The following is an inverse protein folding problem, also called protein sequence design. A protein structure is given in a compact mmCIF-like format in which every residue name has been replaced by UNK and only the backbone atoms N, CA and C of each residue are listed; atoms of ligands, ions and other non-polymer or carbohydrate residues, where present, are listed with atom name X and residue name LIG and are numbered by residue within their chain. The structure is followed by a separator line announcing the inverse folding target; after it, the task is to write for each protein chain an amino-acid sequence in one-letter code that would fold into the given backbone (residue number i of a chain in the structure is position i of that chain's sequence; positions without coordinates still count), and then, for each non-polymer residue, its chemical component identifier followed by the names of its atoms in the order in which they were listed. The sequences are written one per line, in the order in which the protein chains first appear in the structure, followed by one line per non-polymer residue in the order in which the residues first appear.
data_IF_273594376104
#
_entry.id   IF_273594376104
#
_cell.length_a   1.000
_cell.length_b   1.000
_cell.length_c   1.000
_cell.angle_alpha   90.00
_cell.angle_beta   90.00
_cell.angle_gamma   90.00
#
_symmetry.space_group_name_H-M   'P 1'
#
loop_
_entity.id
_entity.type
_entity.pdbx_description
1 polymer ?
#
# COMPACT_ATOMS: atom_id res chain seq x y z
N UNK A 1 -10.15 20.97 -38.46
CA UNK A 1 -9.98 20.30 -39.41
C UNK A 1 -9.43 19.14 -38.96
N UNK A 2 -10.32 17.84 -39.24
CA UNK A 2 -8.99 16.40 -39.27
C UNK A 2 -8.00 16.18 -39.35
N UNK A 3 -6.97 15.78 -38.76
CA UNK A 3 -6.37 14.53 -39.88
C UNK A 3 -6.43 13.32 -38.63
N UNK A 4 -5.64 12.25 -39.64
CA UNK A 4 -5.95 11.02 -38.48
C UNK A 4 -5.10 10.24 -38.77
N UNK A 5 -5.21 8.78 -37.91
CA UNK A 5 -4.73 7.64 -38.16
C UNK A 5 -3.13 6.97 -37.54
N UNK A 6 -3.30 6.97 -36.41
CA UNK A 6 -2.18 5.57 -36.03
C UNK A 6 -2.59 5.40 -34.37
N UNK A 7 -3.41 4.74 -34.03
CA UNK A 7 -3.98 3.54 -32.90
C UNK A 7 -3.00 2.57 -33.35
N UNK A 8 -1.69 2.51 -32.43
CA UNK A 8 -0.75 1.17 -32.13
C UNK A 8 -1.32 0.58 -30.99
N UNK A 9 -2.08 -0.35 -31.21
CA UNK A 9 -2.18 -1.89 -30.42
C UNK A 9 -1.05 -2.86 -30.69
N UNK A 10 -0.73 -2.38 -29.24
CA UNK A 10 0.79 -3.99 -28.77
C UNK A 10 0.05 -4.87 -28.56
N UNK A 11 -0.31 -5.71 -29.29
CA UNK A 11 0.00 -7.58 -28.61
C UNK A 11 0.71 -7.97 -27.95
N UNK A 12 0.78 -7.91 -26.92
CA UNK A 12 1.46 -8.89 -25.44
C UNK A 12 1.86 -10.56 -26.45
N UNK A 13 2.42 -10.81 -26.34
CA UNK A 13 3.52 -11.79 -27.18
C UNK A 13 3.45 -12.80 -25.69
N UNK A 14 3.67 -13.79 -26.07
CA UNK A 14 3.18 -14.89 -25.11
C UNK A 14 4.01 -15.08 -23.69
N UNK A 15 5.47 -14.52 -23.69
CA UNK A 15 6.37 -14.20 -23.00
C UNK A 15 5.77 -13.23 -22.01
N UNK A 16 5.64 -13.80 -20.54
CA UNK A 16 5.37 -12.15 -19.42
C UNK A 16 6.02 -11.09 -19.23
N UNK A 17 5.67 -10.49 -18.97
CA UNK A 17 6.24 -8.67 -18.42
C UNK A 17 7.37 -8.72 -18.16
N UNK A 18 8.39 -8.06 -18.77
CA UNK A 18 9.57 -8.43 -18.31
C UNK A 18 10.25 -6.99 -16.81
N UNK A 19 11.34 -7.03 -16.08
CA UNK A 19 11.27 -6.33 -15.16
C UNK A 19 11.34 -4.77 -15.62
N UNK A 20 11.44 -4.56 -16.72
CA UNK A 20 11.76 -3.54 -17.49
C UNK A 20 10.15 -2.59 -18.01
N UNK A 21 8.64 -3.14 -17.17
CA UNK A 21 7.71 -2.59 -17.09
C UNK A 21 7.34 -2.05 -15.51
N UNK A 22 8.04 -3.05 -14.59
CA UNK A 22 7.98 -2.41 -13.38
C UNK A 22 8.61 -0.94 -12.98
N UNK A 23 9.62 -0.77 -14.00
CA UNK A 23 10.69 0.87 -14.05
C UNK A 23 9.71 2.10 -14.78
N UNK A 24 8.49 1.61 -15.30
CA UNK A 24 7.53 2.61 -15.61
C UNK A 24 6.29 2.98 -14.68
N UNK A 25 6.52 1.78 -13.66
CA UNK A 25 5.29 1.96 -12.86
C UNK A 25 5.51 3.35 -11.81
N UNK A 26 6.85 4.01 -11.37
CA UNK A 26 7.94 4.24 -10.90
C UNK A 26 7.87 6.18 -11.57
N UNK A 27 6.75 6.91 -12.71
CA UNK A 27 6.87 7.94 -13.24
C UNK A 27 5.21 8.56 -12.78
N UNK A 28 5.14 9.57 -11.84
CA UNK A 28 4.46 10.98 -12.45
C UNK A 28 4.20 11.24 -10.52
N UNK A 29 5.27 12.14 -10.25
CA UNK A 29 4.61 13.21 -9.28
C UNK A 29 4.64 14.00 -9.46
N UNK A 30 3.10 14.40 -10.28
CA UNK A 30 2.14 15.81 -10.10
C UNK A 30 0.48 15.65 -11.11
N UNK A 31 0.10 14.78 -11.07
CA UNK A 31 -0.90 14.62 -11.82
C UNK A 31 -2.02 13.49 -11.28
N UNK A 32 -2.15 13.75 -9.74
CA UNK A 32 -2.87 13.46 -8.51
C UNK A 32 -4.44 14.15 -8.37
N UNK A 33 -4.25 15.62 -8.66
CA UNK A 33 -4.78 16.75 -8.04
C UNK A 33 -6.05 16.28 -8.73
N UNK A 34 -6.64 16.17 -10.10
CA UNK A 34 -8.22 16.38 -10.18
C UNK A 34 -8.67 14.87 -9.18
N UNK A 35 -8.35 13.86 -9.40
CA UNK A 35 -9.32 12.60 -8.60
C UNK A 35 -9.10 12.59 -7.28
N UNK A 36 -8.23 12.98 -6.40
CA UNK A 36 -8.35 12.84 -5.01
C UNK A 36 -9.06 14.18 -4.60
N UNK A 37 -9.65 15.26 -5.49
CA UNK A 37 -10.65 16.16 -5.12
C UNK A 37 -12.16 15.16 -5.24
N UNK A 38 -12.16 14.09 -5.91
CA UNK A 38 -13.46 13.30 -6.29
C UNK A 38 -13.53 12.05 -5.59
N UNK A 39 -12.34 12.22 -4.45
CA UNK A 39 -12.17 10.69 -3.79
C UNK A 39 -13.11 10.32 -2.60
N UNK A 40 -14.00 9.94 -2.43
CA UNK A 40 -15.37 9.97 -1.32
C UNK A 40 -14.34 9.49 -0.14
N UNK A 41 -13.45 8.88 0.09
CA UNK A 41 -12.51 8.39 1.22
C UNK A 41 -10.51 8.49 0.80
N UNK A 42 -9.94 9.19 1.61
CA UNK A 42 -8.63 8.73 1.42
C UNK A 42 -8.07 7.69 2.36
N UNK A 43 -7.13 6.92 2.20
CA UNK A 43 -6.31 6.27 3.02
C UNK A 43 -4.88 6.56 2.83
N UNK A 44 -4.26 7.17 4.21
CA UNK A 44 -3.36 8.03 4.19
C UNK A 44 -2.34 6.83 4.66
N UNK A 45 -1.24 7.33 4.04
CA UNK A 45 -0.12 6.28 4.41
C UNK A 45 1.06 6.98 4.24
N UNK A 46 2.45 6.65 5.11
CA UNK A 46 3.41 7.51 5.03
C UNK A 46 4.57 7.37 3.80
N UNK A 47 4.35 6.30 3.49
CA UNK A 47 5.61 7.06 1.75
C UNK A 47 4.93 6.18 0.23
N UNK A 48 5.68 6.80 -0.48
CA UNK A 48 5.28 6.10 -1.83
C UNK A 48 5.26 4.71 -1.54
N UNK A 49 5.97 3.68 -1.30
CA UNK A 49 6.19 2.14 -1.65
C UNK A 49 5.18 1.53 -0.90
N UNK A 50 4.54 2.56 0.17
CA UNK A 50 3.20 1.67 0.93
C UNK A 50 2.23 1.65 -0.14
N UNK A 51 1.72 3.05 -0.30
CA UNK A 51 1.14 3.63 -1.43
C UNK A 51 0.67 2.34 -2.46
N UNK A 52 1.77 2.02 -3.06
CA UNK A 52 1.65 0.69 -3.89
C UNK A 52 1.32 -0.58 -3.53
N UNK A 53 1.99 -0.70 -2.44
CA UNK A 53 1.83 -2.28 -1.97
C UNK A 53 0.23 -2.60 -1.31
N UNK A 54 -0.12 -0.98 -1.10
CA UNK A 54 -1.39 -1.24 -0.17
C UNK A 54 -2.48 -1.74 -1.43
N UNK A 55 -2.30 -1.07 -2.79
CA UNK A 55 -3.27 -0.80 -3.79
C UNK A 55 -3.35 -2.07 -4.19
N UNK A 56 -2.16 -3.09 -3.98
CA UNK A 56 -1.89 -4.43 -4.58
C UNK A 56 -2.56 -5.48 -3.97
N UNK A 57 -2.24 -5.01 -2.43
CA UNK A 57 -2.26 -5.88 -1.88
C UNK A 57 -4.16 -6.33 -1.30
N UNK A 58 -4.39 -4.89 -1.50
CA UNK A 58 -6.25 -4.96 -1.94
C UNK A 58 -6.57 -5.36 -2.48
N UNK A 59 -5.95 -5.23 -4.07
CA UNK A 59 -6.44 -5.77 -5.03
C UNK A 59 -6.90 -7.35 -5.36
N UNK A 60 -5.09 -8.08 -4.47
CA UNK A 60 -5.40 -9.30 -4.54
C UNK A 60 -6.22 -10.00 -3.36
N UNK A 61 -6.74 -9.22 -2.41
CA UNK A 61 -7.94 -9.30 -1.76
C UNK A 61 -8.93 -9.60 -2.30
N UNK A 62 -9.13 -8.62 -3.28
CA UNK A 62 -10.71 -8.51 -4.14
C UNK A 62 -11.61 -7.48 -3.72
N UNK A 63 -10.55 -6.44 -3.08
CA UNK A 63 -10.98 -4.69 -2.50
C UNK A 63 -10.54 -3.89 -4.16
N UNK A 64 -11.62 -3.16 -4.75
CA UNK A 64 -10.99 -2.49 -5.81
C UNK A 64 -11.66 -1.07 -5.82
N UNK A 65 -10.18 -0.63 -4.55
CA UNK A 65 -10.65 0.98 -4.53
C UNK A 65 -10.47 2.10 -5.28
N UNK A 66 -9.88 2.04 -6.34
CA UNK A 66 -10.25 3.00 -7.64
C UNK A 66 -11.54 3.32 -8.05
N UNK A 67 -12.53 1.99 -8.02
CA UNK A 67 -13.80 1.89 -8.41
C UNK A 67 -15.33 2.42 -7.55
N UNK A 68 -14.45 2.32 -5.99
CA UNK A 68 -15.46 2.58 -4.40
C UNK A 68 -15.14 4.17 -4.00
N UNK A 69 -14.41 4.91 -4.75
CA UNK A 69 -13.45 6.56 -5.06
C UNK A 69 -12.39 6.46 -3.56
N UNK A 70 -12.14 5.10 -3.04
CA UNK A 70 -10.53 5.46 -2.33
C UNK A 70 -10.03 5.78 -2.68
N UNK A 71 -9.07 6.85 -2.23
CA UNK A 71 -7.58 6.66 -3.02
C UNK A 71 -6.41 6.86 -2.05
N UNK A 72 -5.29 5.76 -1.91
CA UNK A 72 -4.55 6.23 -1.40
C UNK A 72 -3.79 7.19 -1.72
N UNK A 73 -2.66 7.84 -0.90
CA UNK A 73 -1.80 8.87 -0.71
C UNK A 73 -0.94 8.64 0.13
N UNK A 74 0.51 9.04 0.36
CA UNK A 74 1.43 9.71 1.24
C UNK A 74 0.96 11.27 2.00
N UNK A 75 0.72 11.06 3.28
CA UNK A 75 0.50 11.38 4.04
C UNK A 75 0.98 13.20 3.82
N UNK A 76 1.90 13.76 3.09
CA UNK A 76 3.01 14.77 2.56
C UNK A 76 2.29 15.44 1.99
N UNK A 77 1.52 14.77 0.90
CA UNK A 77 0.98 14.98 0.24
C UNK A 77 -0.61 15.40 -0.09
N UNK A 78 -1.17 15.28 1.58
CA UNK A 78 -2.49 15.48 1.85
C UNK A 78 -3.37 16.96 2.00
N UNK A 79 -2.78 18.13 1.16
CA UNK A 79 -2.74 18.79 1.90
C UNK A 79 -4.42 19.56 2.07
N UNK A 80 -5.00 18.65 1.38
CA UNK A 80 -6.63 18.98 1.52
C UNK A 80 -7.27 17.85 2.63
N UNK A 81 -8.23 18.43 3.54
CA UNK A 81 -9.16 17.50 4.42
C UNK A 81 -9.97 17.02 3.49
N UNK A 82 -10.18 15.71 3.73
CA UNK A 82 -11.00 14.81 2.67
C UNK A 82 -12.31 14.79 3.47
N UNK A 83 -13.69 14.75 2.76
CA UNK A 83 -14.28 14.42 3.19
C UNK A 83 -14.66 12.90 4.35
N UNK A 84 -14.00 11.98 3.97
CA UNK A 84 -13.90 10.77 4.81
C UNK A 84 -12.20 10.30 4.79
N UNK A 85 -11.85 10.24 5.31
CA UNK A 85 -10.15 10.04 5.58
C UNK A 85 -9.86 8.69 6.95
N UNK A 86 -9.07 7.97 6.38
CA UNK A 86 -8.45 6.80 7.32
C UNK A 86 -6.63 6.83 7.46
N UNK A 87 -5.69 6.88 8.68
CA UNK A 87 -4.83 7.15 8.61
C UNK A 87 -3.76 5.55 9.03
N UNK A 88 -2.76 5.08 7.92
CA UNK A 88 -2.17 3.91 8.12
C UNK A 88 -0.84 4.14 8.57
N UNK A 89 -0.76 4.24 10.03
CA UNK A 89 1.13 4.32 10.37
C UNK A 89 1.91 3.32 10.51
N UNK A 90 3.11 3.42 10.67
CA UNK A 90 3.82 2.67 11.35
C UNK A 90 3.76 2.60 12.87
N UNK A 91 4.29 1.73 13.44
CA UNK A 91 4.36 1.34 14.92
C UNK A 91 5.94 1.99 15.38
N UNK A 92 6.28 2.40 14.67
CA UNK A 92 7.70 3.53 15.09
C UNK A 92 7.32 4.78 16.03
N UNK A 93 8.40 6.00 16.48
CA UNK A 93 8.25 7.21 16.75
C UNK A 93 7.73 8.22 16.02
N UNK A 94 7.97 7.81 14.48
CA UNK A 94 7.61 8.73 13.50
C UNK A 94 6.03 8.62 12.86
N UNK A 95 5.69 7.00 13.28
CA UNK A 95 4.14 6.97 13.02
C UNK A 95 3.43 7.06 14.08
N UNK A 96 3.82 7.09 15.63
CA UNK A 96 3.03 7.49 17.06
C UNK A 96 3.24 8.57 16.78
N UNK A 97 3.92 9.57 16.30
CA UNK A 97 3.53 11.56 15.84
C UNK A 97 2.50 11.24 14.50
N UNK A 98 2.30 10.78 13.57
CA UNK A 98 1.32 10.82 12.68
C UNK A 98 0.16 10.14 13.58
N UNK A 99 -0.03 9.10 14.13
CA UNK A 99 -0.95 8.58 14.95
C UNK A 99 -1.34 9.87 15.63
N UNK A 100 -0.72 10.50 16.50
CA UNK A 100 -1.41 11.53 17.79
C UNK A 100 -1.96 12.87 16.46
N UNK A 101 -1.48 12.90 16.02
CA UNK A 101 -1.98 14.20 14.61
C UNK A 101 -3.54 13.72 14.52
N UNK A 102 -3.72 12.65 13.78
CA UNK A 102 -4.67 12.24 13.67
C UNK A 102 -5.88 11.86 14.68
N UNK A 103 -5.22 11.88 15.75
CA UNK A 103 -6.21 11.39 16.60
C UNK A 103 -6.34 13.13 17.58
N UNK A 104 -6.09 14.07 16.69
CA UNK A 104 -6.18 15.20 17.09
C UNK A 104 -7.26 15.93 16.70
N UNK A 105 -7.42 15.19 15.37
CA UNK A 105 -8.28 15.74 14.15
C UNK A 105 -10.06 14.85 14.28
N UNK A 106 -9.53 14.20 14.70
CA UNK A 106 -10.86 13.63 15.11
C UNK A 106 -12.04 14.26 16.20
N UNK A 107 -13.37 14.66 15.28
CA UNK A 107 -14.70 14.54 16.32
C UNK A 107 -15.09 14.08 17.32
N UNK A 108 -15.46 14.60 18.22
CA UNK A 108 -16.29 14.23 19.78
C UNK A 108 -16.84 12.76 19.54
N UNK A 109 -17.80 12.29 18.33
CA UNK A 109 -18.09 11.32 17.80
C UNK A 109 -17.58 10.38 16.45
N UNK A 110 -16.84 10.78 16.41
CA UNK A 110 -15.62 9.74 15.70
C UNK A 110 -15.04 8.86 16.48
N UNK A 111 -15.23 7.44 15.72
CA UNK A 111 -14.36 6.27 16.52
C UNK A 111 -12.64 6.68 15.89
N UNK A 112 -11.84 6.58 17.01
CA UNK A 112 -10.09 6.42 16.46
C UNK A 112 -9.95 5.15 15.55
N UNK A 113 -10.73 3.57 15.61
CA UNK A 113 -10.68 3.12 15.17
C UNK A 113 -10.76 3.61 13.61
N UNK A 114 -11.82 4.00 13.16
CA UNK A 114 -12.49 3.86 12.04
C UNK A 114 -11.64 5.05 11.50
N UNK A 115 -10.65 6.00 12.10
CA UNK A 115 -9.78 6.88 11.14
C UNK A 115 -8.05 6.24 11.29
N UNK A 116 -8.06 5.35 12.79
CA UNK A 116 -6.46 5.10 12.15
C UNK A 116 -6.10 3.68 12.99
N UNK A 117 -5.20 3.02 11.86
CA UNK A 117 -4.49 1.89 11.94
C UNK A 117 -3.33 2.00 12.13
N UNK A 118 -2.53 1.56 13.35
CA UNK A 118 -1.15 1.73 13.49
C UNK A 118 -0.74 0.00 13.30
N UNK A 119 0.19 0.24 12.63
CA UNK A 119 1.09 -1.24 12.58
C UNK A 119 1.54 -1.88 13.79
N UNK A 120 1.24 -3.27 14.41
CA UNK A 120 2.21 -3.72 15.59
C UNK A 120 3.26 -4.17 15.47
N UNK A 121 4.33 -3.52 14.21
CA UNK A 121 5.35 -3.44 14.29
C UNK A 121 6.41 -2.04 14.00
N UNK A 122 7.60 -2.37 13.94
CA UNK A 122 8.45 -0.88 13.59
C UNK A 122 7.41 -0.20 12.06
N UNK A 123 7.46 -0.81 11.37
CA UNK A 123 7.52 -0.92 9.63
C UNK A 123 6.60 -1.71 9.08
N UNK A 124 6.06 -1.57 7.93
CA UNK A 124 5.23 -2.97 6.83
C UNK A 124 6.17 -3.87 6.52
N UNK A 125 7.25 -3.38 6.63
CA UNK A 125 7.90 -4.92 6.63
C UNK A 125 8.27 -5.32 7.36
N UNK A 126 8.34 -5.29 8.90
CA UNK A 126 8.65 -6.15 9.71
C UNK A 126 7.03 -6.34 10.14
N UNK A 127 6.14 -5.78 9.78
CA UNK A 127 4.87 -6.56 9.63
C UNK A 127 4.36 -7.91 8.92
N UNK A 128 4.98 -7.30 7.58
CA UNK A 128 5.04 -8.78 6.62
C UNK A 128 5.20 -10.19 6.98
N UNK A 129 6.89 -9.63 7.47
CA UNK A 129 7.68 -10.81 7.60
C UNK A 129 7.51 -11.58 8.75
N UNK A 130 6.41 -10.69 10.10
CA UNK A 130 5.82 -12.00 10.84
C UNK A 130 4.72 -12.57 10.88
N UNK A 131 4.08 -11.77 9.15
CA UNK A 131 2.61 -12.30 9.03
C UNK A 131 2.59 -13.28 7.98
N UNK A 132 3.30 -14.21 7.86
CA UNK A 132 3.86 -15.43 6.78
C UNK A 132 4.38 -14.86 5.54
N UNK A 133 5.76 -13.96 5.70
CA UNK A 133 6.36 -13.15 3.75
C UNK A 133 7.79 -13.65 4.44
N UNK A 134 8.04 -14.40 6.04
CA UNK A 134 9.65 -14.00 5.96
C UNK A 134 10.28 -15.00 4.95
N UNK A 135 9.68 -15.86 4.33
CA UNK A 135 10.46 -16.86 3.48
C UNK A 135 10.83 -15.43 2.16
N UNK A 136 9.97 -14.95 1.58
CA UNK A 136 10.25 -13.73 0.66
C UNK A 136 11.56 -12.62 1.49
N UNK A 137 11.86 -12.36 2.69
CA UNK A 137 12.98 -11.57 3.26
C UNK A 137 13.80 -12.46 3.34
N UNK A 138 14.08 -13.72 3.46
CA UNK A 138 15.07 -14.75 3.29
C UNK A 138 15.71 -14.99 1.81
N UNK A 139 14.63 -14.94 1.17
CA UNK A 139 15.19 -15.33 -0.45
C UNK A 139 15.28 -14.05 -1.19
N UNK A 140 15.31 -12.65 -0.72
CA UNK A 140 15.61 -11.48 -1.19
C UNK A 140 16.81 -10.97 -0.26
N UNK A 141 17.16 -11.83 0.59
CA UNK A 141 18.20 -11.35 1.54
C UNK A 141 19.51 -12.36 0.70
N UNK A 142 19.56 -13.49 0.27
CA UNK A 142 20.47 -14.07 -0.23
C UNK A 142 20.58 -15.10 1.00
N UNK A 143 19.95 -15.44 1.96
CA UNK A 143 19.98 -16.01 3.15
C UNK A 143 19.28 -17.43 3.78
N UNK A 144 19.40 -18.13 3.82
CA UNK A 144 18.71 -19.79 4.09
C UNK A 144 18.15 -19.07 5.15
N UNK A 145 16.41 -19.99 5.20
CA UNK A 145 15.82 -19.27 6.19
C UNK A 145 15.96 -20.13 7.75
N UNK A 146 16.69 -20.75 7.70
CA UNK A 146 16.95 -21.26 9.18
C UNK A 146 18.81 -20.37 9.77
N UNK A 147 18.97 -19.28 8.81
CA UNK A 147 20.28 -18.39 9.66
C UNK A 147 19.56 -18.24 11.07
N UNK A 148 20.79 -18.09 11.65
CA UNK A 148 20.64 -17.48 13.29
C UNK A 148 20.81 -16.08 13.57
N UNK A 149 20.24 -15.34 13.05
CA UNK A 149 19.93 -13.80 12.58
C UNK A 149 18.31 -13.13 12.48
N UNK A 150 18.42 -11.60 13.52
CA UNK A 150 17.02 -11.65 13.79
C UNK A 150 16.52 -10.71 12.64
N UNK A 151 15.57 -9.98 12.73
CA UNK A 151 14.32 -10.55 11.31
C UNK A 151 14.66 -8.38 11.04
N UNK A 152 15.50 -8.18 11.81
CA UNK A 152 15.64 -6.53 11.69
C UNK A 152 16.83 -6.70 10.49
N UNK A 153 17.97 -7.32 10.84
CA UNK A 153 19.38 -7.70 9.77
C UNK A 153 18.99 -8.48 8.60
N UNK A 154 17.74 -9.31 8.90
CA UNK A 154 17.00 -9.79 7.43
C UNK A 154 16.54 -9.12 6.61
N UNK A 155 16.15 -7.88 7.06
CA UNK A 155 15.07 -7.08 6.38
C UNK A 155 15.61 -5.98 6.01
N UNK A 156 16.92 -5.32 6.62
CA UNK A 156 17.76 -4.68 5.97
C UNK A 156 18.98 -5.22 5.29
N UNK A 157 18.82 -6.82 4.98
CA UNK A 157 19.77 -6.83 4.24
C UNK A 157 19.17 -7.42 2.49
N UNK A 158 17.83 -7.54 2.42
CA UNK A 158 16.84 -7.48 1.62
C UNK A 158 16.61 -6.55 1.15
N UNK A 159 16.07 -5.17 1.79
CA UNK A 159 15.78 -4.04 1.35
C UNK A 159 17.45 -3.74 0.84
N UNK A 160 18.85 -3.94 1.30
CA UNK A 160 19.89 -3.46 0.55
C UNK A 160 20.47 -4.39 -0.64
N UNK A 161 20.06 -5.47 -0.94
CA UNK A 161 19.88 -6.20 -2.18
C UNK A 161 18.73 -6.24 -3.29
N UNK A 162 17.79 -5.78 -2.87
CA UNK A 162 16.54 -5.56 -3.80
C UNK A 162 15.84 -4.28 -4.04
N UNK A 163 16.51 -3.57 -2.75
CA UNK A 163 15.69 -1.79 -2.51
C UNK A 163 14.13 -2.07 -1.89
N UNK A 164 13.56 -0.79 -1.53
CA UNK A 164 12.09 -1.32 -0.88
C UNK A 164 11.18 -1.55 -2.40
N UNK A 165 11.07 -0.33 -3.47
CA UNK A 165 10.11 -1.35 -4.25
C UNK A 165 10.28 -2.59 -4.49
N UNK A 166 11.50 -3.21 -5.05
CA UNK A 166 11.24 -4.46 -5.49
C UNK A 166 10.91 -5.65 -4.41
N UNK A 167 11.34 -5.39 -3.00
CA UNK A 167 10.94 -5.91 -2.32
C UNK A 167 9.62 -6.11 -2.09
N UNK A 168 8.87 -4.93 -2.12
CA UNK A 168 7.16 -4.72 -2.38
C UNK A 168 6.51 -5.76 -3.33
N UNK A 169 7.06 -5.80 -4.42
CA UNK A 169 6.90 -6.33 -5.64
C UNK A 169 6.85 -7.81 -5.67
N UNK A 170 8.18 -7.80 -4.79
CA UNK A 170 8.06 -9.60 -4.37
C UNK A 170 7.27 -10.77 -3.26
N UNK A 171 6.88 -9.48 -2.12
CA UNK A 171 5.72 -9.58 -1.37
C UNK A 171 4.46 -9.96 -1.76
N UNK A 172 3.92 -8.93 -3.13
CA UNK A 172 3.20 -9.48 -3.76
C UNK A 172 2.60 -10.08 -4.54
N UNK A 173 3.87 -10.69 -5.21
CA UNK A 173 3.88 -11.31 -6.07
C UNK A 173 3.48 -13.50 -5.21
N UNK A 174 4.61 -12.91 -4.36
CA UNK A 174 4.61 -14.04 -3.20
C UNK A 174 2.55 -14.06 -2.61
N UNK A 175 1.86 -13.23 -2.39
CA UNK A 175 0.65 -13.16 -1.75
C UNK A 175 -0.05 -13.32 -2.90
N UNK A 176 -0.01 -13.47 -4.31
CA UNK A 176 -0.59 -13.41 -5.22
C UNK A 176 -0.76 -14.87 -5.29
N UNK A 177 0.60 -15.57 -5.11
CA UNK A 177 0.39 -17.03 -5.17
C UNK A 177 -0.20 -17.78 -4.33
N UNK A 178 0.09 -17.39 -3.39
CA UNK A 178 0.01 -17.69 -1.86
C UNK A 178 -2.43 -17.62 -1.87
N UNK A 179 -2.15 -16.54 -2.73
CA UNK A 179 -3.89 -16.37 -2.77
C UNK A 179 -4.42 -15.44 -1.67
N UNK A 180 -6.04 -14.92 -1.62
CA UNK A 180 -6.73 -13.97 -0.86
C UNK A 180 -6.13 -14.36 0.38
N UNK A 181 -6.26 -15.70 1.26
CA UNK A 181 -5.86 -15.83 2.58
C UNK A 181 -4.29 -15.76 2.91
N UNK A 182 -3.81 -15.04 2.32
CA UNK A 182 -2.13 -14.74 2.59
C UNK A 182 -2.24 -13.03 2.86
N UNK A 183 -3.15 -12.26 2.98
CA UNK A 183 -3.37 -11.26 3.45
C UNK A 183 -3.65 -11.17 4.38
N UNK A 184 -2.52 -10.85 5.65
CA UNK A 184 -2.49 -10.24 7.15
C UNK A 184 -4.10 -9.85 7.85
N UNK A 185 -4.91 -10.46 8.67
CA UNK A 185 -6.11 -10.11 8.65
C UNK A 185 -6.37 -8.47 8.90
N UNK A 186 -5.19 -7.60 9.56
CA UNK A 186 -4.99 -6.45 10.03
C UNK A 186 -5.43 -5.24 8.95
N UNK A 187 -4.74 -5.88 7.76
CA UNK A 187 -4.81 -5.19 6.35
C UNK A 187 -6.55 -5.27 5.77
N UNK A 188 -6.70 -6.94 5.86
CA UNK A 188 -7.95 -7.25 5.36
C UNK A 188 -9.23 -6.17 6.29
N UNK A 189 -9.39 -6.16 8.20
CA UNK A 189 -9.97 -5.24 8.26
C UNK A 189 -9.67 -3.87 7.74
N UNK A 190 -8.47 -2.97 7.71
CA UNK A 190 -8.06 -2.42 6.98
C UNK A 190 -8.96 -1.82 5.77
N UNK A 191 -8.67 -2.93 4.60
CA UNK A 191 -9.63 -2.17 3.65
C UNK A 191 -11.00 -2.35 3.51
N UNK A 192 -11.55 -3.34 4.12
CA UNK A 192 -13.20 -3.41 4.79
C UNK A 192 -13.78 -1.86 5.68
N UNK A 193 -12.69 -1.60 6.33
CA UNK A 193 -13.10 -0.50 6.69
C UNK A 193 -12.53 0.84 6.15
N UNK A 194 -12.08 1.16 4.59
CA UNK A 194 -12.45 2.55 4.24
C UNK A 194 -13.02 2.29 2.92
N UNK A 195 -13.22 1.08 2.95
CA UNK A 195 -14.51 0.65 1.70
C UNK A 195 -15.59 1.13 2.12
N UNK A 196 -16.01 0.68 3.71
CA UNK A 196 -16.93 1.49 4.43
C UNK A 196 -17.09 2.70 4.58
N UNK A 197 -16.36 3.15 4.76
CA UNK A 197 -16.10 5.32 4.96
C UNK A 197 -16.02 5.67 3.86
N UNK A 198 -15.90 4.81 2.74
CA UNK A 198 -16.41 5.41 1.62
C UNK A 198 -17.93 5.97 0.80
N UNK A 199 -18.20 4.18 1.44
CA UNK A 199 -19.85 4.00 1.31
C UNK A 199 -20.70 4.71 1.86
N UNK A 200 -20.23 4.97 3.18
CA UNK A 200 -21.45 5.51 4.37
C UNK A 200 -21.12 7.07 4.24
N UNK A 201 -20.82 7.79 3.47
CA UNK A 201 -20.66 9.46 3.72
C UNK A 201 -21.07 10.13 2.39
N UNK A 202 -21.91 8.88 1.00
CA UNK A 202 -22.74 8.94 -0.02
C UNK A 202 -24.14 9.15 -0.22
N UNK A 203 -24.68 9.14 1.53
CA UNK A 203 -26.11 8.96 1.28
C UNK A 203 -26.55 10.38 1.95
#
# INVERSE_FOLDING_TARGET
MREPDRVAAWHIGPEGLSAEEARRIGFHIRVNRPSALFARCWLLVEGETEVWIINELARLRGYHFAAEGVKVIEFAQSGLKPLAWHVLTDGDEAGKKYAATARSQLQPHEQESDHLTQFPAPDIEHFLYKHGFSDVYHQMAHLPLNVPMNARRIITKAIHHSSKPELAIAVAMAAAERGPQAIPPLLDQLFGRVMWLARGRAD
#
